data_IF_372975856904
#
_entry.id   IF_372975856904
#
_cell.length_a   1.000
_cell.length_b   1.000
_cell.length_c   1.000
_cell.angle_alpha   90.00
_cell.angle_beta   90.00
_cell.angle_gamma   90.00
#
_symmetry.space_group_name_H-M   'P 1'
#
loop_
_entity.id
_entity.type
_entity.pdbx_description
1 polymer ?
#
# COMPACT_ATOMS: atom_id res chain seq x y z
N UNK A 1 -4.12 -9.84 1.71
CA UNK A 1 -2.93 -9.08 1.41
C UNK A 1 -2.45 -8.31 2.88
N UNK A 2 -1.37 -8.40 3.74
CA UNK A 2 -1.02 -8.36 4.93
C UNK A 2 -1.35 -6.28 4.74
N UNK A 3 -1.89 -6.29 6.26
CA UNK A 3 -2.20 -4.63 6.15
C UNK A 3 -0.80 -4.97 7.96
N UNK A 4 -0.08 -4.01 7.26
CA UNK A 4 0.91 -2.99 8.35
C UNK A 4 0.98 -1.98 8.99
N UNK A 5 1.26 -1.25 9.83
CA UNK A 5 1.38 -0.03 10.51
C UNK A 5 2.55 0.29 10.35
N UNK A 6 2.86 1.16 10.63
CA UNK A 6 4.40 1.85 10.33
C UNK A 6 4.23 3.12 12.18
N UNK A 7 4.70 2.95 12.62
CA UNK A 7 5.08 3.83 13.58
C UNK A 7 6.35 4.26 14.43
N UNK A 8 6.79 5.00 14.78
CA UNK A 8 8.28 5.57 14.37
C UNK A 8 9.68 4.76 14.08
N UNK A 9 9.15 4.47 12.51
CA UNK A 9 10.01 3.71 11.83
C UNK A 9 9.86 2.09 12.09
N UNK A 10 9.22 1.56 13.04
CA UNK A 10 8.51 0.25 13.15
C UNK A 10 7.43 -0.27 12.32
N UNK A 11 7.69 -1.31 11.60
CA UNK A 11 6.70 -1.58 11.00
C UNK A 11 5.84 -3.06 11.66
N UNK A 12 4.74 -3.11 12.01
CA UNK A 12 3.79 -3.93 12.96
C UNK A 12 2.62 -4.06 12.07
N UNK A 13 2.58 -5.97 11.72
CA UNK A 13 1.54 -6.60 11.07
C UNK A 13 0.13 -6.19 12.16
N UNK A 14 -0.48 -5.62 11.70
CA UNK A 14 -2.07 -5.63 12.04
C UNK A 14 -3.47 -6.26 11.97
N UNK A 15 -3.54 -6.54 10.42
CA UNK A 15 -4.31 -7.62 10.18
C UNK A 15 -4.04 -8.66 9.05
N UNK A 16 -4.91 -9.50 8.91
CA UNK A 16 -4.23 -10.52 7.39
C UNK A 16 -4.54 -9.74 5.86
N UNK A 17 -6.24 -8.91 6.25
CA UNK A 17 -6.50 -7.89 4.84
C UNK A 17 -7.17 -6.76 5.80
N UNK A 18 -7.21 -5.77 4.63
CA UNK A 18 -7.94 -4.50 5.08
C UNK A 18 -9.41 -5.01 5.80
N UNK A 19 -10.09 -5.39 5.15
CA UNK A 19 -11.66 -5.75 5.26
C UNK A 19 -11.35 -6.66 6.38
N UNK A 20 -10.36 -6.65 7.22
CA UNK A 20 -10.45 -7.11 8.66
C UNK A 20 -10.40 -6.24 9.99
N UNK A 21 -9.99 -5.56 9.21
CA UNK A 21 -9.62 -4.29 9.90
C UNK A 21 -11.43 -3.00 9.74
N UNK A 22 -11.72 -2.82 8.56
CA UNK A 22 -13.17 -1.98 8.24
C UNK A 22 -13.79 -2.84 7.86
N UNK A 23 -14.87 -2.03 8.21
CA UNK A 23 -16.64 -2.73 7.35
C UNK A 23 -16.35 -2.41 5.66
N UNK A 24 -16.45 -3.30 5.21
CA UNK A 24 -16.16 -3.72 3.44
C UNK A 24 -17.16 -4.54 3.20
N UNK A 25 -17.77 -3.95 2.40
CA UNK A 25 -18.90 -4.74 1.71
C UNK A 25 -18.18 -5.65 0.48
N UNK A 26 -19.04 -6.71 -0.12
CA UNK A 26 -18.43 -6.86 -1.65
C UNK A 26 -18.32 -5.99 -2.58
N UNK A 27 -19.97 -5.36 -2.54
CA UNK A 27 -20.54 -4.62 -3.44
C UNK A 27 -20.30 -3.18 -3.64
N UNK A 28 -18.87 -2.76 -2.69
CA UNK A 28 -18.38 -1.56 -2.84
C UNK A 28 -16.98 -1.94 -2.67
N UNK A 29 -16.56 -0.50 -4.03
CA UNK A 29 -15.00 -0.57 -3.80
C UNK A 29 -14.25 0.44 -2.66
N UNK A 30 -12.96 -0.09 -2.95
CA UNK A 30 -11.89 0.41 -1.74
C UNK A 30 -11.72 1.99 -1.45
N UNK A 31 -12.35 2.63 -2.38
CA UNK A 31 -12.30 4.00 -2.43
C UNK A 31 -13.20 4.65 -1.82
N UNK A 32 -14.79 3.80 -2.02
CA UNK A 32 -16.00 3.98 -1.25
C UNK A 32 -16.14 3.70 0.02
N UNK A 33 -15.75 2.30 0.65
CA UNK A 33 -15.24 2.07 1.60
C UNK A 33 -14.36 3.04 2.67
N UNK A 34 -13.13 3.28 1.85
CA UNK A 34 -12.14 4.25 2.68
C UNK A 34 -12.46 5.24 2.88
N UNK A 35 -13.95 6.05 2.02
CA UNK A 35 -14.53 7.37 1.98
C UNK A 35 -15.34 7.02 3.40
N UNK A 36 -16.08 6.40 3.52
CA UNK A 36 -16.77 5.80 5.27
C UNK A 36 -15.91 6.46 6.41
N UNK A 37 -14.66 5.96 6.01
CA UNK A 37 -13.82 6.85 7.05
C UNK A 37 -13.48 7.50 7.19
N UNK A 38 -13.54 8.84 6.31
CA UNK A 38 -13.40 9.99 6.01
C UNK A 38 -11.98 10.04 5.14
N UNK A 39 -11.14 8.89 4.30
CA UNK A 39 -9.90 9.16 3.72
C UNK A 39 -10.76 9.44 2.00
N UNK A 40 -9.73 10.03 1.58
CA UNK A 40 -9.79 10.61 0.02
C UNK A 40 -8.86 10.16 -0.52
N UNK A 41 -8.82 9.62 -1.84
CA UNK A 41 -7.59 9.38 -3.06
C UNK A 41 -6.86 10.63 -2.55
N UNK A 42 -5.69 10.37 -2.53
CA UNK A 42 -4.96 11.33 -2.72
C UNK A 42 -3.53 11.97 -3.90
N UNK A 43 -3.09 10.52 -4.57
CA UNK A 43 -2.40 9.96 -5.09
C UNK A 43 -2.20 8.67 -5.61
N UNK A 44 -1.66 8.10 -6.94
CA UNK A 44 -1.55 7.16 -7.22
C UNK A 44 -0.26 6.64 -8.41
N UNK A 45 0.75 5.84 -8.11
CA UNK A 45 1.38 5.25 -9.41
C UNK A 45 0.88 4.33 -9.76
N UNK A 46 0.58 4.17 -11.27
CA UNK A 46 0.00 2.92 -11.78
C UNK A 46 0.78 1.68 -12.01
N UNK A 47 0.41 0.69 -11.25
CA UNK A 47 0.84 -0.73 -10.65
C UNK A 47 1.85 -1.15 -9.68
N UNK A 48 1.81 0.13 -8.48
CA UNK A 48 2.54 0.19 -7.83
C UNK A 48 2.29 0.60 -6.57
N UNK A 49 1.14 1.58 -6.25
CA UNK A 49 0.49 2.06 -4.71
C UNK A 49 -1.12 3.33 -5.83
N UNK A 50 -1.50 2.97 -4.85
CA UNK A 50 -2.99 3.71 -4.18
C UNK A 50 -2.57 4.84 -3.01
N UNK A 51 -2.47 5.85 -2.82
CA UNK A 51 -2.66 6.61 -1.49
C UNK A 51 -3.53 7.28 -1.40
N UNK A 52 -4.23 6.60 -0.32
CA UNK A 52 -5.38 8.01 -0.05
C UNK A 52 -5.06 8.62 1.40
N UNK A 53 -5.42 9.57 1.75
CA UNK A 53 -5.34 10.73 2.73
C UNK A 53 -6.71 11.10 3.68
N UNK A 54 -6.27 11.13 5.09
CA UNK A 54 -7.09 11.74 5.61
C UNK A 54 -7.07 12.55 5.98
N UNK A 55 -7.80 14.00 5.74
CA UNK A 55 -7.47 15.40 6.32
C UNK A 55 -8.31 15.87 8.07
N UNK A 56 -8.82 14.46 9.13
CA UNK A 56 -9.02 14.71 10.51
C UNK A 56 -8.92 13.16 10.61
N UNK A 57 -7.48 12.84 11.10
CA UNK A 57 -7.70 11.12 11.30
C UNK A 57 -8.80 11.39 12.91
N UNK A 58 -9.51 10.10 12.73
CA UNK A 58 -10.23 9.42 13.77
C UNK A 58 -9.46 9.43 15.31
N UNK A 59 -10.18 9.53 15.70
CA UNK A 59 -9.65 9.14 17.73
C UNK A 59 -9.45 8.41 17.96
N UNK A 60 -10.21 7.16 17.52
CA UNK A 60 -11.24 5.66 18.05
C UNK A 60 -11.50 5.06 17.04
N UNK A 61 -11.48 3.67 16.94
CA UNK A 61 -11.88 2.28 15.88
C UNK A 61 -10.22 2.19 15.54
N UNK A 62 -10.08 0.85 14.46
CA UNK A 62 -9.23 0.44 13.94
C UNK A 62 -8.36 1.23 13.00
N UNK A 63 -8.50 2.75 12.50
CA UNK A 63 -7.63 3.45 11.84
C UNK A 63 -7.53 4.47 12.71
N UNK A 64 -8.10 4.63 14.05
CA UNK A 64 -7.12 5.80 14.97
C UNK A 64 -6.27 6.10 14.48
N UNK A 65 -5.88 7.47 14.28
CA UNK A 65 -4.83 8.05 14.19
C UNK A 65 -3.72 7.72 12.73
N UNK A 66 -4.72 6.98 11.87
CA UNK A 66 -4.05 7.24 10.50
C UNK A 66 -4.45 7.96 9.88
N UNK A 67 -3.21 8.69 8.97
CA UNK A 67 -3.31 9.67 8.23
C UNK A 67 -3.64 9.37 6.51
N UNK A 68 -2.76 8.56 6.02
CA UNK A 68 -2.40 7.72 5.28
C UNK A 68 -2.63 6.52 5.58
N UNK A 69 -3.00 5.75 3.92
CA UNK A 69 -3.24 4.53 3.94
C UNK A 69 -2.88 4.48 2.14
N UNK A 70 -1.04 3.25 1.98
CA UNK A 70 -1.25 3.13 0.77
C UNK A 70 -1.44 1.47 0.62
N UNK A 71 -2.09 1.33 -0.56
CA UNK A 71 -2.57 0.00 -1.03
C UNK A 71 -1.61 -0.19 -2.15
N UNK A 72 -0.38 -1.41 -1.75
CA UNK A 72 0.50 -1.32 -2.76
C UNK A 72 0.13 -2.63 -3.86
N UNK A 73 0.43 -2.24 -4.58
CA UNK A 73 0.11 -3.53 -5.84
C UNK A 73 1.39 -3.64 -6.64
N UNK A 74 1.54 -5.15 -6.16
CA UNK A 74 2.91 -5.60 -6.68
C UNK A 74 2.29 -7.44 -7.61
N UNK A 75 3.39 -7.47 -8.20
CA UNK A 75 3.21 -9.08 -8.94
C UNK A 75 3.02 -9.85 -7.59
N UNK A 76 2.28 -10.76 -7.49
CA UNK A 76 2.56 -11.80 -6.56
C UNK A 76 2.61 -11.73 -5.44
N UNK A 77 2.79 -12.45 -4.29
CA UNK A 77 2.01 -12.37 -2.55
C UNK A 77 2.44 -11.09 -2.17
N UNK A 78 2.93 -9.70 -3.13
CA UNK A 78 3.66 -8.82 -2.29
C UNK A 78 3.24 -7.59 -2.38
N UNK A 79 1.13 -7.81 -2.65
CA UNK A 79 0.13 -7.01 -2.18
C UNK A 79 -0.14 -6.63 -0.50
N UNK A 80 0.17 -5.40 -0.50
CA UNK A 80 0.49 -5.14 1.20
C UNK A 80 -0.74 -3.95 1.48
N UNK A 81 -1.34 -3.79 2.61
CA UNK A 81 -1.90 -2.16 2.84
C UNK A 81 -0.79 -1.45 3.88
N UNK A 82 -0.91 -0.09 3.62
CA UNK A 82 0.23 0.30 4.86
C UNK A 82 -0.39 1.79 5.55
N UNK A 83 -0.62 1.23 6.98
CA UNK A 83 -0.95 2.22 7.56
C UNK A 83 -0.08 3.44 8.27
N UNK A 84 -0.07 4.87 7.84
CA UNK A 84 0.98 5.72 8.25
C UNK A 84 0.13 7.12 9.00
N UNK A 85 0.74 7.35 10.71
CA UNK A 85 0.14 8.85 11.58
C UNK A 85 0.38 9.85 10.59
N UNK A 86 0.55 11.03 11.27
CA UNK A 86 0.73 12.28 10.81
C UNK A 86 2.27 12.07 11.17
N UNK A 87 3.17 11.54 11.18
CA UNK A 87 4.41 11.85 11.25
C UNK A 87 5.78 11.60 10.08
N UNK A 88 5.92 12.85 9.97
CA UNK A 88 6.39 12.83 8.61
C UNK A 88 7.58 11.67 8.17
N UNK A 89 8.37 11.68 9.01
CA UNK A 89 9.75 10.35 8.81
C UNK A 89 9.22 8.99 8.57
N UNK A 90 7.58 8.45 9.46
CA UNK A 90 7.28 7.52 9.15
C UNK A 90 6.98 7.72 7.64
N UNK A 91 6.61 8.60 7.41
CA UNK A 91 5.66 8.58 5.85
C UNK A 91 6.71 8.52 5.09
N UNK A 92 8.34 9.01 5.42
CA UNK A 92 9.09 9.03 4.43
C UNK A 92 9.55 8.05 4.46
N UNK A 93 10.00 6.86 5.45
CA UNK A 93 10.20 5.52 5.86
C UNK A 93 9.71 3.97 4.37
N UNK A 94 8.15 4.82 4.50
CA UNK A 94 7.31 4.20 3.61
C UNK A 94 7.81 4.71 2.06
N UNK A 95 7.89 5.52 1.82
CA UNK A 95 8.34 5.96 0.43
C UNK A 95 9.33 5.15 -0.23
N UNK A 96 10.89 5.37 0.96
CA UNK A 96 11.92 4.89 0.62
C UNK A 96 11.91 3.06 0.26
N UNK A 97 11.21 2.83 0.73
CA UNK A 97 10.68 1.07 0.82
C UNK A 97 9.92 1.20 -0.37
N UNK A 98 9.03 1.92 -0.71
CA UNK A 98 8.21 1.34 -2.16
C UNK A 98 9.13 1.87 -3.20
N UNK A 99 10.03 2.86 -3.37
CA UNK A 99 11.44 3.16 -4.46
C UNK A 99 11.76 2.12 -4.33
N UNK A 100 12.66 1.35 -3.20
CA UNK A 100 13.27 0.09 -3.38
C UNK A 100 12.78 -0.96 -3.85
N UNK A 101 11.44 -0.90 -3.77
CA UNK A 101 10.50 -2.17 -4.02
C UNK A 101 10.68 -2.10 -5.41
N UNK A 102 10.03 -0.42 -6.48
CA UNK A 102 10.09 -0.27 -7.47
C UNK A 102 11.31 -0.71 -8.24
N UNK A 103 12.25 -0.47 -8.10
CA UNK A 103 14.04 -0.72 -8.44
C UNK A 103 13.66 -2.21 -8.90
N UNK A 104 14.03 -2.84 -7.92
CA UNK A 104 13.94 -4.51 -7.75
C UNK A 104 13.31 -5.25 -9.11
N UNK A 105 11.34 -4.26 -8.47
CA UNK A 105 11.05 -5.20 -9.89
C UNK A 105 10.96 -4.80 -11.62
N UNK A 106 11.92 -3.49 -11.64
CA UNK A 106 11.88 -2.68 -12.72
C UNK A 106 13.27 -4.39 -13.07
N UNK A 107 14.26 -4.13 -12.00
CA UNK A 107 15.54 -4.98 -12.71
C UNK A 107 14.51 -6.34 -12.93
N UNK A 108 14.31 -7.18 -12.30
CA UNK A 108 13.92 -8.40 -12.63
C UNK A 108 12.92 -8.54 -14.10
N UNK A 109 11.73 -7.50 -14.01
CA UNK A 109 11.37 -7.46 -15.83
C UNK A 109 12.31 -7.29 -16.75
N UNK A 110 13.13 -6.61 -16.06
CA UNK A 110 14.53 -6.20 -17.59
C UNK A 110 15.13 -7.95 -17.46
N UNK A 111 15.47 -8.64 -16.53
CA UNK A 111 15.65 -9.76 -16.72
C UNK A 111 14.93 -10.82 -16.89
N UNK A 112 13.66 -10.95 -17.09
CA UNK A 112 12.62 -12.01 -17.49
C UNK A 112 12.61 -11.73 -18.76
N UNK A 113 12.41 -10.16 -19.35
CA UNK A 113 12.57 -10.00 -20.96
C UNK A 113 13.68 -10.10 -21.42
N UNK A 114 14.81 -9.97 -21.06
CA UNK A 114 16.25 -10.67 -21.51
C UNK A 114 16.32 -12.04 -21.58
N UNK A 115 15.99 -13.20 -20.85
CA UNK A 115 15.84 -14.33 -20.63
C UNK A 115 14.38 -15.07 -21.86
N UNK A 116 13.79 -14.06 -22.14
CA UNK A 116 12.24 -14.41 -22.88
C UNK A 116 12.96 -13.91 -24.29
N UNK A 117 13.88 -12.61 -24.31
CA UNK A 117 14.66 -12.74 -25.99
C UNK A 117 15.57 -13.81 -26.63
N UNK A 118 16.16 -14.36 -25.25
CA UNK A 118 17.20 -15.48 -25.80
C UNK A 118 16.40 -16.48 -26.11
N UNK A 119 15.45 -17.00 -25.94
CA UNK A 119 14.53 -18.81 -26.30
C UNK A 119 14.00 -18.33 -27.63
N UNK A 120 14.22 -17.52 -28.63
CA UNK A 120 13.06 -17.17 -29.64
C UNK A 120 14.29 -17.65 -31.03
N UNK A 121 15.26 -18.49 -30.93
CA UNK A 121 16.12 -18.28 -31.90
C UNK A 121 16.65 -19.45 -32.09
N UNK A 122 16.09 -20.47 -32.79
CA UNK A 122 16.35 -21.70 -33.45
C UNK A 122 15.16 -22.39 -33.83
#
# INVERSE_FOLDING_TARGET
MAVYRVEKGEWSKVAGDLPDLIEWSDSVDLTEALAGYGFTSWDQVDNVYELFRSIRPTSEGPLAGVRYVFTVHAEGELAEDILVGDWFPDYLHVLERLEVLQRRDAALRAELAALHGQGGGV
#
